data_IF_945053566011
#
_entry.id   IF_945053566011
#
_cell.length_a   1.000
_cell.length_b   1.000
_cell.length_c   1.000
_cell.angle_alpha   90.00
_cell.angle_beta   90.00
_cell.angle_gamma   90.00
#
_symmetry.space_group_name_H-M   'P 1'
#
loop_
_entity.id
_entity.type
_entity.pdbx_description
1 polymer ?
#
# COMPACT_ATOMS: atom_id res chain seq x y z
N UNK A 1 -52.30 -36.77 34.12
CA UNK A 1 -51.65 -37.33 34.66
C UNK A 1 -50.29 -37.70 33.58
N UNK A 2 -49.29 -36.55 33.40
CA UNK A 2 -48.47 -36.35 32.62
C UNK A 2 -47.19 -37.76 33.42
N UNK A 3 -46.57 -38.34 32.34
CA UNK A 3 -45.71 -39.04 33.20
C UNK A 3 -44.51 -38.85 32.91
N UNK A 4 -43.46 -39.11 33.81
CA UNK A 4 -42.16 -38.72 33.80
C UNK A 4 -41.25 -38.77 32.47
N UNK A 5 -41.93 -39.86 31.96
CA UNK A 5 -41.03 -40.29 30.17
C UNK A 5 -41.78 -39.27 29.55
N UNK A 6 -43.01 -38.64 29.43
CA UNK A 6 -43.48 -37.05 28.65
C UNK A 6 -42.42 -35.95 29.05
N UNK A 7 -42.23 -35.88 30.57
CA UNK A 7 -41.35 -34.47 30.30
C UNK A 7 -39.86 -34.93 30.08
N UNK A 8 -39.32 -36.05 29.97
CA UNK A 8 -38.30 -35.66 30.06
C UNK A 8 -37.95 -36.21 28.48
N UNK A 9 -38.89 -36.55 27.42
CA UNK A 9 -39.13 -36.31 26.10
C UNK A 9 -39.28 -35.03 25.51
N UNK A 10 -40.09 -33.75 26.25
CA UNK A 10 -40.17 -32.59 25.62
C UNK A 10 -38.94 -31.84 26.12
N UNK A 11 -38.41 -31.97 27.40
CA UNK A 11 -36.96 -31.31 27.67
C UNK A 11 -35.86 -31.78 26.85
N UNK A 12 -35.44 -32.56 26.09
CA UNK A 12 -34.81 -33.06 25.05
C UNK A 12 -35.04 -32.62 24.02
N UNK A 13 -36.25 -32.25 23.48
CA UNK A 13 -36.22 -31.47 21.91
C UNK A 13 -35.78 -29.82 22.22
N UNK A 14 -35.81 -28.98 23.39
CA UNK A 14 -35.42 -27.73 23.49
C UNK A 14 -34.02 -27.37 23.84
N UNK A 15 -33.20 -28.57 23.84
CA UNK A 15 -31.94 -28.26 24.35
C UNK A 15 -31.13 -28.60 22.87
N UNK A 16 -31.61 -28.66 22.06
CA UNK A 16 -31.29 -28.95 20.37
C UNK A 16 -31.59 -27.99 19.23
N UNK A 17 -32.23 -26.79 19.78
CA UNK A 17 -32.63 -25.74 18.92
C UNK A 17 -31.57 -24.36 19.17
N UNK A 18 -30.65 -24.71 20.15
CA UNK A 18 -29.83 -23.40 20.44
C UNK A 18 -27.86 -23.47 19.86
N UNK A 19 -28.04 -24.58 18.89
CA UNK A 19 -26.30 -24.79 18.56
C UNK A 19 -26.98 -24.92 16.68
N UNK A 20 -27.74 -23.90 15.89
CA UNK A 20 -27.35 -23.36 14.72
C UNK A 20 -27.92 -21.72 14.93
N UNK A 21 -27.13 -20.93 15.55
CA UNK A 21 -26.84 -19.67 15.25
C UNK A 21 -25.58 -19.95 14.14
N UNK A 22 -26.17 -19.29 12.83
CA UNK A 22 -25.22 -19.13 12.28
C UNK A 22 -23.83 -18.39 12.53
N UNK A 23 -22.85 -18.45 12.31
CA UNK A 23 -21.94 -17.89 13.16
C UNK A 23 -22.01 -16.83 11.18
N UNK A 24 -22.17 -15.56 11.68
CA UNK A 24 -22.10 -14.40 11.00
C UNK A 24 -20.73 -14.69 10.70
N UNK A 25 -19.71 -15.80 10.00
CA UNK A 25 -19.05 -14.83 9.31
C UNK A 25 -18.68 -13.59 9.35
N UNK A 26 -18.37 -12.90 10.19
CA UNK A 26 -17.68 -12.13 9.91
C UNK A 26 -16.80 -11.72 8.39
N UNK A 27 -17.68 -11.20 7.90
CA UNK A 27 -16.95 -11.03 6.11
C UNK A 27 -15.87 -9.80 6.21
N UNK A 28 -14.65 -10.48 6.50
CA UNK A 28 -13.41 -9.15 6.88
C UNK A 28 -13.70 -7.64 5.74
N UNK A 29 -14.34 -7.14 6.13
CA UNK A 29 -14.33 -6.15 5.31
C UNK A 29 -13.27 -5.81 4.72
N UNK A 30 -13.64 -5.91 3.29
CA UNK A 30 -12.64 -6.07 2.11
C UNK A 30 -11.74 -4.33 2.49
N UNK A 31 -10.86 -4.27 2.78
CA UNK A 31 -9.86 -3.34 2.74
C UNK A 31 -10.42 -2.60 1.10
N UNK A 32 -11.00 -1.64 1.42
CA UNK A 32 -11.45 -0.62 0.20
C UNK A 32 -10.26 0.07 -0.26
N UNK A 33 -10.53 0.71 -1.37
CA UNK A 33 -9.76 1.44 -2.31
C UNK A 33 -8.79 2.84 -1.15
N UNK A 34 -7.35 2.40 -1.17
CA UNK A 34 -6.55 3.30 -0.72
C UNK A 34 -5.75 4.60 -1.69
N UNK A 35 -5.78 5.71 -0.90
CA UNK A 35 -4.73 6.58 -1.64
C UNK A 35 -3.43 7.44 -0.95
N UNK A 36 -2.53 7.40 -1.97
CA UNK A 36 -1.25 7.87 -1.81
C UNK A 36 -1.50 9.36 -1.58
N UNK A 37 -1.41 9.90 -0.60
CA UNK A 37 -1.36 11.47 0.27
C UNK A 37 -0.43 12.25 -1.13
N UNK A 38 0.52 11.56 -1.36
CA UNK A 38 1.37 12.64 -2.35
C UNK A 38 0.62 13.19 -3.75
N UNK A 39 -0.31 12.47 -3.83
CA UNK A 39 -1.70 12.66 -4.88
C UNK A 39 -2.09 14.46 -4.32
N UNK A 40 -2.33 14.74 -3.35
CA UNK A 40 -2.55 16.03 -2.76
C UNK A 40 -1.70 17.16 -2.02
N UNK A 41 -0.16 16.17 -2.50
CA UNK A 41 1.25 17.41 -2.33
C UNK A 41 0.89 18.76 -1.97
N UNK A 42 0.13 19.56 -2.82
CA UNK A 42 0.69 20.65 -3.02
C UNK A 42 -1.13 21.28 -2.34
N UNK A 43 -2.18 20.66 -1.98
CA UNK A 43 -2.86 21.21 -0.98
C UNK A 43 -2.55 20.79 0.47
N UNK A 44 -1.61 19.40 0.74
CA UNK A 44 -1.79 19.19 2.28
C UNK A 44 -1.18 20.54 3.22
N UNK A 45 -0.17 21.26 2.96
CA UNK A 45 0.70 22.07 3.52
C UNK A 45 -0.67 23.01 4.26
N UNK A 46 -1.44 23.46 3.17
CA UNK A 46 -2.42 24.53 3.53
C UNK A 46 -3.68 24.15 4.48
N UNK A 47 -3.95 22.88 4.37
CA UNK A 47 -5.23 22.12 5.00
C UNK A 47 -5.18 21.01 5.10
N UNK A 48 -4.50 20.43 5.71
CA UNK A 48 -4.28 18.95 5.99
C UNK A 48 -5.34 18.53 6.55
N UNK A 49 -6.35 19.33 7.39
CA UNK A 49 -7.50 18.38 7.86
C UNK A 49 -8.63 18.32 6.99
N UNK A 50 -8.83 19.81 6.14
CA UNK A 50 -9.53 19.56 5.14
C UNK A 50 -9.56 18.77 4.02
N UNK A 51 -7.93 18.26 3.29
CA UNK A 51 -7.54 17.36 2.73
C UNK A 51 -7.84 16.15 2.96
N UNK A 52 -7.27 15.21 4.19
CA UNK A 52 -7.88 14.41 4.86
C UNK A 52 -9.66 14.05 4.41
N UNK A 53 -10.39 14.96 4.97
CA UNK A 53 -11.95 14.95 4.92
C UNK A 53 -12.50 14.51 3.66
N UNK A 54 -12.03 15.18 2.56
CA UNK A 54 -12.09 15.19 1.35
C UNK A 54 -11.76 14.13 0.81
N UNK A 55 -10.67 13.29 0.58
CA UNK A 55 -9.92 11.77 0.76
C UNK A 55 -11.28 11.29 1.01
N UNK A 56 -11.17 10.79 2.48
CA UNK A 56 -12.27 10.12 3.23
C UNK A 56 -14.38 10.83 2.12
N UNK A 57 -14.65 11.43 2.12
CA UNK A 57 -15.66 11.59 1.36
C UNK A 57 -15.58 11.25 0.02
N UNK A 58 -14.44 11.33 -0.95
CA UNK A 58 -14.14 10.97 -1.74
C UNK A 58 -14.28 9.00 -2.33
N UNK A 59 -14.47 8.52 -1.08
CA UNK A 59 -14.64 6.63 -0.59
C UNK A 59 -13.58 6.06 -0.25
N UNK A 60 -12.63 7.03 -0.14
CA UNK A 60 -11.39 5.85 0.39
C UNK A 60 -11.61 5.58 1.73
N UNK A 61 -11.05 4.43 1.91
CA UNK A 61 -11.22 3.71 3.10
C UNK A 61 -9.60 3.68 3.83
N UNK A 62 -8.50 3.72 2.89
CA UNK A 62 -7.17 3.51 3.60
C UNK A 62 -6.36 4.96 2.93
N UNK A 63 -5.09 5.38 3.13
CA UNK A 63 -4.50 5.89 2.92
C UNK A 63 -2.92 5.79 3.04
N UNK A 64 -2.23 6.20 2.44
CA UNK A 64 -0.69 6.16 2.38
C UNK A 64 -0.04 7.89 2.64
N UNK A 65 0.66 7.15 3.31
CA UNK A 65 1.38 8.67 4.28
C UNK A 65 2.62 8.65 3.24
N UNK A 66 3.20 10.59 3.50
CA UNK A 66 4.67 10.71 3.09
C UNK A 66 5.05 11.73 3.48
N UNK A 67 6.18 12.62 3.14
CA UNK A 67 6.72 13.86 4.05
C UNK A 67 6.62 13.89 5.61
N UNK A 68 6.86 13.09 5.96
CA UNK A 68 6.65 12.98 7.80
C UNK A 68 8.07 14.05 7.91
N UNK A 69 8.27 14.90 8.65
CA UNK A 69 9.28 15.91 9.06
C UNK A 69 9.30 15.36 10.73
N UNK A 70 10.22 15.86 11.02
CA UNK A 70 11.07 15.69 12.67
C UNK A 70 10.47 16.37 13.32
N UNK A 71 10.80 17.86 12.94
CA UNK A 71 10.16 18.86 13.47
C UNK A 71 8.48 19.29 13.13
N UNK A 72 8.01 19.13 12.46
CA UNK A 72 7.13 19.42 11.79
C UNK A 72 5.74 18.79 12.21
N UNK A 73 6.24 17.39 12.13
CA UNK A 73 5.10 16.20 11.67
C UNK A 73 4.89 15.70 10.34
N UNK A 74 3.46 15.61 10.26
CA UNK A 74 2.56 15.35 8.93
C UNK A 74 2.41 16.90 8.91
N UNK A 75 2.52 17.66 8.08
CA UNK A 75 2.06 18.99 8.14
C UNK A 75 1.51 19.86 8.99
N UNK A 76 2.51 20.02 10.22
CA UNK A 76 2.22 20.62 11.00
C UNK A 76 1.19 19.60 12.06
N UNK A 77 0.79 18.97 12.01
CA UNK A 77 0.20 17.87 12.88
C UNK A 77 1.36 16.54 13.42
N UNK A 78 1.29 16.14 14.72
CA UNK A 78 2.61 15.46 15.21
C UNK A 78 1.57 13.95 14.30
N UNK A 79 2.42 12.97 14.84
CA UNK A 79 1.74 11.98 14.37
C UNK A 79 0.77 11.46 15.10
N UNK A 80 0.38 11.19 16.89
CA UNK A 80 -0.40 10.54 17.00
C UNK A 80 -1.78 11.55 16.59
N UNK A 81 -1.62 12.80 16.40
CA UNK A 81 -2.57 13.64 16.27
C UNK A 81 -3.23 13.35 14.54
N UNK A 82 -2.46 13.28 13.42
CA UNK A 82 -2.65 12.90 12.48
C UNK A 82 -3.32 11.36 12.65
N UNK A 83 -2.56 10.71 13.50
CA UNK A 83 -3.34 8.99 13.45
C UNK A 83 -5.18 9.26 13.98
N UNK A 84 -4.71 10.22 14.97
CA UNK A 84 -6.24 10.69 15.29
C UNK A 84 -7.51 11.06 13.97
N UNK A 85 -7.03 12.11 13.67
CA UNK A 85 -7.50 12.98 12.16
C UNK A 85 -7.67 11.58 11.58
N UNK A 86 -7.08 10.36 10.95
CA UNK A 86 -7.25 9.80 9.56
C UNK A 86 -8.69 8.82 10.40
N UNK A 87 -8.30 8.52 11.64
CA UNK A 87 -9.54 7.52 12.48
C UNK A 87 -10.80 8.45 12.78
N UNK A 88 -10.66 9.64 12.65
CA UNK A 88 -12.17 10.53 13.04
C UNK A 88 -12.65 10.81 11.49
N UNK A 89 -11.96 10.18 10.53
CA UNK A 89 -13.01 10.50 9.18
C UNK A 89 -12.98 9.08 8.59
N UNK A 90 -12.89 8.19 9.85
CA UNK A 90 -13.26 6.71 9.26
C UNK A 90 -12.17 6.29 7.99
N UNK A 91 -11.02 6.58 8.48
CA UNK A 91 -9.40 6.17 7.11
C UNK A 91 -8.81 5.18 8.70
N UNK A 92 -8.16 4.17 7.74
CA UNK A 92 -6.66 3.85 8.39
C UNK A 92 -5.88 4.41 7.66
N UNK A 93 -4.46 3.89 7.60
CA UNK A 93 -2.79 4.01 7.13
C UNK A 93 -2.04 2.77 7.37
N UNK A 94 -2.33 1.75 6.62
CA UNK A 94 -1.64 0.33 6.42
C UNK A 94 -0.25 0.62 6.29
N UNK A 95 0.39 1.66 5.42
CA UNK A 95 1.64 1.89 5.07
C UNK A 95 2.26 3.65 4.94
N UNK A 96 3.22 4.05 4.73
CA UNK A 96 3.77 5.35 4.46
C UNK A 96 5.48 5.13 4.05
N UNK A 97 5.48 6.03 2.95
CA UNK A 97 6.82 6.13 2.44
C UNK A 97 7.68 7.00 3.05
N UNK A 98 8.72 6.28 2.90
CA UNK A 98 10.06 6.91 4.25
C UNK A 98 11.56 6.63 3.54
N UNK A 99 11.67 7.48 3.40
CA UNK A 99 13.24 7.83 2.98
C UNK A 99 14.14 7.26 3.53
N UNK A 100 15.13 6.39 2.98
CA UNK A 100 16.01 5.61 3.97
C UNK A 100 17.56 5.91 3.23
N UNK A 101 17.71 6.85 2.88
CA UNK A 101 18.98 7.03 2.50
C UNK A 101 20.28 7.17 3.36
N UNK A 102 20.03 7.61 4.26
CA UNK A 102 21.55 7.83 5.18
C UNK A 102 21.45 5.99 5.67
N UNK A 103 20.63 5.39 5.96
CA UNK A 103 20.32 4.04 6.09
C UNK A 103 21.08 3.21 5.16
N UNK A 104 20.75 3.30 3.98
CA UNK A 104 21.21 2.65 2.55
C UNK A 104 22.99 3.24 1.78
N UNK A 105 23.04 4.40 2.52
CA UNK A 105 24.37 5.17 2.33
C UNK A 105 25.55 4.36 3.64
N UNK A 106 25.29 4.69 4.49
CA UNK A 106 26.12 5.12 5.15
C UNK A 106 25.91 3.85 6.86
N UNK A 107 25.13 3.15 6.68
CA UNK A 107 24.15 2.33 7.43
C UNK A 107 23.72 2.97 8.88
N UNK A 108 23.48 4.24 8.47
CA UNK A 108 23.05 4.99 10.32
C UNK A 108 21.26 4.47 10.17
N UNK A 109 21.14 3.93 10.91
CA UNK A 109 19.46 3.26 11.94
C UNK A 109 18.91 4.69 12.53
N UNK A 110 19.13 5.77 12.53
CA UNK A 110 18.37 6.98 13.63
C UNK A 110 16.68 6.99 12.83
N UNK A 111 17.11 7.33 11.60
CA UNK A 111 15.85 7.75 10.78
C UNK A 111 14.82 6.30 10.51
N UNK A 112 15.33 5.32 10.41
CA UNK A 112 14.69 4.08 10.33
C UNK A 112 13.95 3.82 11.98
N UNK A 113 14.68 4.32 12.81
CA UNK A 113 14.11 3.84 14.34
C UNK A 113 12.65 5.21 14.69
N UNK A 114 13.46 6.17 14.03
CA UNK A 114 12.33 7.18 14.10
C UNK A 114 10.93 7.08 13.07
N UNK A 115 11.44 6.79 12.12
CA UNK A 115 10.00 6.21 11.21
C UNK A 115 9.68 5.37 11.69
N UNK A 116 9.90 4.08 12.34
CA UNK A 116 9.09 3.00 13.24
C UNK A 116 8.47 3.57 14.04
N UNK A 117 8.93 4.62 14.57
CA UNK A 117 8.15 5.41 16.36
C UNK A 117 6.75 6.13 15.01
N UNK A 118 7.00 6.75 14.15
CA UNK A 118 6.09 7.22 13.44
C UNK A 118 4.44 6.15 13.35
N UNK A 119 5.11 5.51 12.49
CA UNK A 119 4.36 4.19 11.67
C UNK A 119 3.32 3.50 12.95
N UNK A 120 4.31 3.22 13.96
CA UNK A 120 3.78 2.38 15.34
C UNK A 120 2.96 3.65 16.05
N UNK A 121 2.96 5.12 15.79
CA UNK A 121 1.98 6.06 16.42
C UNK A 121 0.70 6.55 15.51
N UNK A 122 0.45 6.45 14.44
CA UNK A 122 -0.15 6.61 13.33
C UNK A 122 -1.10 4.72 13.22
N UNK A 123 -0.16 3.99 13.79
CA UNK A 123 -0.85 2.50 13.30
C UNK A 123 -0.54 1.72 12.00
N UNK A 124 0.39 2.18 11.55
CA UNK A 124 0.70 1.52 10.41
C UNK A 124 1.66 0.08 10.27
N UNK A 125 1.15 -0.33 9.42
CA UNK A 125 2.36 -2.33 9.33
C UNK A 125 3.52 -1.72 9.23
N UNK A 126 2.82 -1.40 7.56
CA UNK A 126 4.58 -1.09 6.78
C UNK A 126 5.82 0.21 6.74
N UNK A 127 6.29 0.00 6.78
CA UNK A 127 7.45 1.12 6.16
C UNK A 127 7.79 0.72 5.04
N UNK A 128 7.41 1.41 3.96
CA UNK A 128 7.99 1.12 2.44
C UNK A 128 8.82 2.48 2.01
N UNK A 129 10.00 1.68 1.27
CA UNK A 129 10.84 2.63 0.92
C UNK A 129 10.75 3.53 -0.90
N UNK A 130 10.20 4.86 -0.82
CA UNK A 130 9.64 4.93 -1.87
C UNK A 130 10.66 5.26 -3.54
N UNK A 131 12.06 5.22 -2.92
CA UNK A 131 13.04 5.10 -3.97
C UNK A 131 13.92 5.45 -3.10
N UNK A 132 15.37 5.13 -4.31
CA UNK A 132 16.82 4.89 -3.62
C UNK A 132 18.00 6.18 -4.39
N UNK A 133 18.20 6.40 -3.83
CA UNK A 133 19.61 7.21 -4.94
C UNK A 133 19.94 6.53 -5.35
N UNK A 134 20.12 6.82 -6.95
CA UNK A 134 20.69 6.06 -8.00
C UNK A 134 22.27 5.86 -8.08
N UNK A 135 23.26 6.28 -7.30
CA UNK A 135 24.60 5.87 -6.22
C UNK A 135 25.23 4.86 -5.64
N UNK A 136 23.53 4.25 -4.96
CA UNK A 136 23.71 2.94 -4.62
C UNK A 136 23.59 1.68 -5.42
N UNK A 137 23.18 2.09 -6.41
CA UNK A 137 22.67 0.83 -7.66
C UNK A 137 23.61 1.21 -8.96
N UNK A 138 24.86 1.01 -8.81
CA UNK A 138 25.99 1.59 -10.46
C UNK A 138 26.03 0.14 -10.54
N UNK A 139 26.52 -0.58 -10.11
CA UNK A 139 27.13 -1.94 -10.60
C UNK A 139 26.41 -2.99 -9.58
N UNK A 140 25.91 -4.43 -9.81
CA UNK A 140 25.54 -5.87 -9.73
C UNK A 140 25.69 -5.62 -7.84
N UNK A 141 27.15 -5.62 -7.42
CA UNK A 141 27.20 -5.80 -6.09
C UNK A 141 27.01 -4.68 -5.46
N UNK A 142 26.66 -3.80 -6.10
CA UNK A 142 26.25 -2.48 -5.60
C UNK A 142 24.67 -2.81 -5.01
N UNK A 143 23.92 -3.57 -6.37
CA UNK A 143 22.52 -3.76 -5.74
C UNK A 143 22.16 -5.21 -5.01
N UNK A 144 23.34 -5.87 -4.59
CA UNK A 144 23.27 -7.31 -4.12
C UNK A 144 23.34 -6.66 -2.60
N UNK A 145 24.16 -5.39 -2.41
CA UNK A 145 24.77 -5.06 -1.35
C UNK A 145 23.43 -3.87 -0.63
N UNK A 146 22.40 -3.65 -1.51
CA UNK A 146 21.12 -2.74 -1.07
C UNK A 146 19.95 -3.79 -0.98
N UNK A 147 20.29 -5.12 -1.74
CA UNK A 147 19.55 -6.07 -1.14
C UNK A 147 19.46 -6.63 0.57
N UNK A 148 20.89 -6.64 0.70
CA UNK A 148 21.05 -7.56 1.77
C UNK A 148 20.67 -6.07 3.04
N UNK A 149 20.93 -5.26 2.62
CA UNK A 149 20.24 -3.78 3.64
C UNK A 149 19.07 -3.77 4.03
N UNK A 150 18.47 -4.24 2.63
CA UNK A 150 16.89 -4.64 2.95
C UNK A 150 16.51 -5.49 3.43
N UNK A 151 16.98 -6.94 3.64
CA UNK A 151 16.85 -7.42 4.59
C UNK A 151 16.74 -7.27 5.92
N UNK A 152 17.99 -6.95 6.69
CA UNK A 152 18.58 -6.34 7.77
C UNK A 152 17.50 -4.90 8.48
N UNK A 153 17.19 -4.33 7.33
CA UNK A 153 16.27 -3.05 8.09
C UNK A 153 14.88 -3.78 8.17
N UNK A 154 14.43 -5.29 7.42
CA UNK A 154 13.04 -5.46 7.72
C UNK A 154 13.47 -6.86 8.94
N UNK A 155 14.58 -6.98 9.66
CA UNK A 155 14.46 -7.51 10.55
C UNK A 155 14.54 -6.70 11.60
N UNK A 156 15.05 -5.44 11.58
CA UNK A 156 14.82 -4.63 12.36
C UNK A 156 12.93 -3.78 12.52
N UNK A 157 12.61 -3.81 11.28
CA UNK A 157 11.09 -3.52 11.29
C UNK A 157 10.17 -4.53 12.13
N UNK A 158 11.05 -5.99 11.99
CA UNK A 158 9.96 -6.77 12.25
C UNK A 158 9.64 -6.99 14.15
N UNK A 159 10.89 -6.57 14.83
CA UNK A 159 11.28 -6.06 16.15
C UNK A 159 10.50 -5.33 16.61
N UNK A 160 9.62 -4.60 15.85
CA UNK A 160 8.99 -3.66 16.35
C UNK A 160 7.56 -3.91 16.20
N UNK A 161 7.34 -5.39 15.50
CA UNK A 161 6.12 -5.39 14.79
C UNK A 161 5.56 -5.10 13.28
N UNK A 162 6.58 -4.46 12.75
CA UNK A 162 6.32 -3.43 11.49
C UNK A 162 7.32 -4.24 10.13
N UNK A 163 6.83 -3.67 9.35
CA UNK A 163 7.04 -4.44 7.75
C UNK A 163 8.32 -3.17 7.09
N UNK A 164 8.93 -4.30 6.36
CA UNK A 164 9.59 -2.94 5.18
C UNK A 164 8.93 -3.90 4.33
N UNK A 165 8.90 -2.66 3.34
CA UNK A 165 8.42 -2.89 1.28
C UNK A 165 9.71 -1.85 0.87
N UNK A 166 9.09 -1.91 -0.18
CA UNK A 166 10.03 -1.19 -1.69
C UNK A 166 8.77 -1.09 -2.63
N UNK A 167 8.85 0.32 -2.95
CA UNK A 167 8.09 0.89 -3.89
C UNK A 167 9.24 1.38 -5.28
N UNK A 168 8.46 0.61 -6.62
CA UNK A 168 9.33 0.89 -7.85
C UNK A 168 9.19 2.20 -8.48
N UNK A 169 9.67 2.56 -8.89
CA UNK A 169 9.71 3.48 -10.71
C UNK A 169 9.90 2.44 -12.07
N UNK A 170 9.85 3.51 -12.16
CA UNK A 170 10.87 2.76 -13.98
C UNK A 170 12.33 2.54 -13.76
N UNK A 171 12.96 3.41 -13.24
CA UNK A 171 14.63 3.40 -13.78
C UNK A 171 15.59 1.82 -12.45
N UNK A 172 14.66 1.44 -11.88
CA UNK A 172 14.69 -0.15 -11.61
C UNK A 172 15.39 -1.14 -12.69
N UNK A 173 14.54 -1.15 -13.98
CA UNK A 173 14.76 -1.60 -15.15
C UNK A 173 16.02 -1.52 -16.21
N UNK A 174 16.16 -0.06 -15.58
CA UNK A 174 17.73 0.11 -16.00
C UNK A 174 18.88 -1.44 -16.74
N UNK A 175 19.54 -1.28 -17.30
CA UNK A 175 20.74 -2.46 -17.28
C UNK A 175 21.71 -2.49 -16.30
N UNK A 176 21.88 -2.97 -15.58
CA UNK A 176 23.11 -3.06 -14.14
C UNK A 176 23.68 -4.60 -14.83
N UNK A 177 24.87 -4.09 -15.45
CA UNK A 177 25.49 -4.95 -16.02
C UNK A 177 24.78 -6.29 -16.97
N UNK A 178 24.38 -7.29 -16.08
CA UNK A 178 23.37 -8.57 -17.05
C UNK A 178 22.04 -8.92 -16.92
N UNK A 179 21.97 -8.09 -15.59
CA UNK A 179 20.53 -7.72 -15.16
C UNK A 179 19.91 -6.44 -14.59
N UNK A 180 18.77 -6.72 -13.75
CA UNK A 180 18.37 -5.14 -13.61
C UNK A 180 18.49 -4.77 -12.25
N UNK A 181 18.67 -4.05 -11.39
CA UNK A 181 18.05 -3.72 -10.11
C UNK A 181 16.74 -4.20 -9.05
N UNK A 182 15.79 -4.18 -10.12
CA UNK A 182 14.40 -4.79 -9.48
C UNK A 182 14.38 -6.45 -9.76
N UNK A 183 15.01 -6.80 -10.65
CA UNK A 183 15.46 -8.66 -10.55
C UNK A 183 16.44 -8.99 -9.33
N UNK A 184 17.23 -8.35 -9.25
CA UNK A 184 18.08 -7.96 -7.97
C UNK A 184 17.58 -8.20 -6.62
N UNK A 185 16.65 -7.31 -6.11
CA UNK A 185 16.15 -6.54 -5.11
C UNK A 185 14.79 -8.44 -4.81
N UNK A 186 14.01 -8.26 -6.14
CA UNK A 186 13.04 -9.54 -6.09
C UNK A 186 13.97 -10.98 -6.17
N UNK A 187 15.30 -11.53 -6.15
CA UNK A 187 15.54 -12.35 -6.04
C UNK A 187 16.84 -12.75 -4.97
N UNK A 188 17.19 -11.83 -4.29
CA UNK A 188 18.24 -11.29 -2.98
C UNK A 188 17.09 -11.12 -2.00
N UNK A 189 16.02 -10.18 -2.05
CA UNK A 189 15.41 -10.19 -0.20
C UNK A 189 14.58 -11.30 -0.17
N UNK A 190 14.24 -11.64 1.32
CA UNK A 190 13.66 -12.30 1.80
C UNK A 190 12.15 -12.43 1.65
N UNK A 191 11.35 -12.81 1.03
CA UNK A 191 9.87 -12.74 0.58
C UNK A 191 8.86 -12.71 2.12
N UNK A 192 9.82 -13.33 3.29
CA UNK A 192 8.87 -13.33 4.32
C UNK A 192 9.40 -11.64 5.53
N UNK A 193 10.16 -11.76 4.87
CA UNK A 193 10.59 -10.13 5.31
C UNK A 193 10.75 -8.88 4.78
N UNK A 194 11.11 -9.06 3.29
CA UNK A 194 11.12 -7.49 2.26
C UNK A 194 9.39 -8.03 1.37
N UNK A 195 8.48 -6.78 1.59
CA UNK A 195 7.36 -6.87 0.72
C UNK A 195 7.85 -5.82 -0.48
N UNK A 196 6.95 -5.93 -1.75
CA UNK A 196 6.87 -5.09 -2.48
C UNK A 196 5.50 -4.63 -2.32
N UNK A 197 5.85 -2.61 -2.88
CA UNK A 197 4.64 -2.01 -3.78
C UNK A 197 5.08 -2.42 -5.10
N UNK A 198 4.25 -3.08 -6.15
CA UNK A 198 4.41 -2.54 -7.62
C UNK A 198 3.42 -1.42 -7.69
N UNK A 199 3.97 -0.35 -8.24
CA UNK A 199 3.45 0.97 -9.28
C UNK A 199 3.42 0.07 -10.16
N UNK A 200 1.95 -0.16 -10.85
CA UNK A 200 1.71 -0.52 -12.18
C UNK A 200 1.76 0.77 -13.14
N UNK A 201 1.80 1.77 -13.08
CA UNK A 201 2.26 2.84 -14.06
C UNK A 201 3.29 3.00 -14.70
N UNK A 202 4.68 2.89 -13.66
CA UNK A 202 6.08 2.72 -13.77
C UNK A 202 6.43 1.56 -14.06
N UNK A 203 5.76 0.14 -13.81
CA UNK A 203 6.06 -1.22 -14.86
C UNK A 203 5.91 -1.13 -16.06
N UNK A 204 4.75 -0.49 -16.06
CA UNK A 204 4.46 -0.61 -18.24
C UNK A 204 4.83 0.92 -18.65
N UNK A 205 4.91 2.06 -18.05
CA UNK A 205 6.43 2.92 -18.34
C UNK A 205 7.86 2.66 -19.05
N UNK A 206 8.09 1.14 -18.09
CA UNK A 206 9.61 0.48 -18.20
C UNK A 206 9.43 -0.46 -18.99
N UNK A 207 8.01 -0.48 -20.10
CA UNK A 207 7.86 -1.50 -21.24
C UNK A 207 7.74 -2.93 -20.66
N UNK A 208 7.56 -3.28 -19.17
CA UNK A 208 7.18 -4.37 -18.31
C UNK A 208 5.63 -4.90 -18.53
N UNK A 209 5.84 -6.06 -18.41
CA UNK A 209 4.79 -6.39 -18.11
C UNK A 209 4.00 -7.15 -17.07
N UNK A 210 2.83 -6.20 -16.05
CA UNK A 210 2.62 -6.51 -15.02
C UNK A 210 2.39 -8.27 -14.39
N UNK A 211 1.34 -8.97 -15.53
CA UNK A 211 1.40 -10.36 -15.28
C UNK A 211 2.22 -11.19 -15.11
N UNK A 212 3.40 -11.06 -16.07
CA UNK A 212 4.50 -11.95 -16.38
C UNK A 212 4.79 -11.44 -14.85
N UNK A 213 5.34 -10.52 -14.28
CA UNK A 213 5.95 -10.29 -12.72
C UNK A 213 5.09 -10.93 -12.02
N UNK A 214 3.65 -10.94 -11.80
CA UNK A 214 2.96 -11.67 -10.69
C UNK A 214 3.55 -13.20 -10.95
N UNK A 215 3.21 -13.32 -12.27
CA UNK A 215 3.48 -15.37 -12.70
C UNK A 215 4.53 -15.82 -11.96
N UNK A 216 6.02 -14.70 -12.49
CA UNK A 216 7.14 -14.71 -11.96
C UNK A 216 7.66 -15.11 -10.45
N UNK A 217 6.61 -13.88 -9.83
CA UNK A 217 7.27 -13.82 -8.42
C UNK A 217 5.61 -14.07 -7.69
N UNK A 218 5.07 -15.35 -7.02
CA UNK A 218 3.76 -15.03 -6.66
C UNK A 218 3.96 -14.95 -5.13
N UNK A 219 2.92 -14.62 -4.91
CA UNK A 219 2.80 -13.59 -3.45
C UNK A 219 3.76 -12.70 -2.57
N UNK A 220 4.60 -12.11 -4.08
CA UNK A 220 5.47 -10.80 -3.69
C UNK A 220 4.95 -9.56 -3.40
N UNK A 221 3.81 -9.04 -3.59
CA UNK A 221 3.31 -7.98 -3.72
C UNK A 221 2.26 -7.91 -2.99
N UNK A 222 2.35 -7.28 -1.75
CA UNK A 222 1.55 -6.64 -0.76
C UNK A 222 0.37 -5.80 -0.88
N UNK A 223 1.25 -4.38 -2.23
CA UNK A 223 0.78 -3.66 -2.32
C UNK A 223 0.78 -3.35 -3.71
N UNK A 224 -0.29 -2.76 -4.48
CA UNK A 224 0.14 -2.05 -5.91
C UNK A 224 -0.63 -0.28 -5.63
N UNK A 225 0.60 0.67 -6.20
CA UNK A 225 -0.27 1.40 -6.63
C UNK A 225 -0.77 1.11 -8.54
N UNK A 226 -2.43 1.73 -8.10
CA UNK A 226 -3.29 1.71 -8.91
C UNK A 226 -2.87 3.30 -9.88
N UNK A 227 -2.06 4.01 -10.51
CA UNK A 227 -2.04 4.75 -11.36
C UNK A 227 -1.75 4.88 -12.85
N UNK A 228 -2.73 5.65 -13.47
CA UNK A 228 -3.14 5.55 -14.95
C UNK A 228 -2.31 6.51 -15.88
N UNK A 229 -2.00 6.11 -16.89
CA UNK A 229 -1.12 6.54 -17.35
C UNK A 229 -2.10 7.15 -18.93
N UNK A 230 -1.76 7.80 -19.06
CA UNK A 230 -2.59 9.19 -19.97
C UNK A 230 -2.42 8.40 -21.06
N UNK A 231 -3.19 8.39 -22.08
CA UNK A 231 -3.28 7.72 -23.62
C UNK A 231 -2.60 8.78 -24.73
N UNK A 232 -2.49 9.82 -24.41
CA UNK A 232 -1.81 10.78 -25.52
C UNK A 232 -0.39 11.74 -25.00
N UNK A 233 -0.11 11.32 -23.94
CA UNK A 233 1.23 11.82 -23.20
C UNK A 233 1.49 10.41 -22.12
N UNK A 234 2.05 9.69 -22.28
CA UNK A 234 2.79 8.58 -21.67
C UNK A 234 3.80 8.82 -20.76
N UNK A 235 4.22 10.19 -20.32
CA UNK A 235 4.86 10.61 -19.51
C UNK A 235 3.93 10.91 -18.64
N UNK A 236 2.71 11.51 -18.91
CA UNK A 236 1.74 11.94 -17.76
C UNK A 236 0.78 10.91 -16.96
N UNK A 237 0.59 11.02 -15.87
CA UNK A 237 -0.39 10.30 -15.42
C UNK A 237 -2.04 10.94 -15.50
N UNK A 238 -3.29 10.26 -15.41
CA UNK A 238 -4.68 10.80 -15.61
C UNK A 238 -5.54 9.91 -14.22
N UNK A 239 -7.17 10.28 -14.16
CA UNK A 239 -7.90 9.38 -13.43
C UNK A 239 -7.80 8.33 -14.09
N UNK A 240 -7.97 7.00 -12.74
CA UNK A 240 -8.34 5.92 -13.24
C UNK A 240 -9.30 5.28 -14.04
N UNK A 241 -8.49 4.69 -15.02
CA UNK A 241 -9.96 4.37 -16.12
C UNK A 241 -10.01 5.32 -17.26
N UNK A 242 -9.69 6.61 -17.57
CA UNK A 242 -9.21 6.69 -18.36
C UNK A 242 -7.62 6.97 -19.01
N UNK A 243 -6.91 6.22 -18.66
CA UNK A 243 -5.97 5.82 -19.17
C UNK A 243 -5.84 4.85 -20.20
N UNK A 244 -4.42 4.28 -20.80
CA UNK A 244 -4.63 3.11 -21.04
C UNK A 244 -4.05 1.88 -20.74
N UNK A 245 -4.32 1.68 -18.96
CA UNK A 245 -3.71 0.81 -18.51
C UNK A 245 -4.70 -0.41 -18.36
N UNK A 246 -4.85 -1.63 -18.69
CA UNK A 246 -6.33 -2.44 -18.54
C UNK A 246 -6.02 -3.17 -16.91
N UNK A 247 -6.01 -2.14 -16.14
CA UNK A 247 -6.61 -2.72 -14.59
C UNK A 247 -7.29 -3.64 -14.77
N UNK A 248 -8.45 -3.89 -15.25
CA UNK A 248 -9.29 -5.18 -14.94
C UNK A 248 -8.64 -6.51 -15.25
N UNK A 249 -7.98 -6.37 -16.25
CA UNK A 249 -6.76 -7.55 -16.95
C UNK A 249 -5.77 -7.82 -15.88
N UNK A 250 -4.81 -6.93 -15.12
CA UNK A 250 -4.31 -6.95 -14.51
C UNK A 250 -4.96 -7.29 -12.95
N UNK A 251 -5.55 -6.55 -12.29
CA UNK A 251 -6.10 -6.82 -10.76
C UNK A 251 -7.12 -8.58 -10.80
N UNK A 252 -7.34 -8.67 -12.17
CA UNK A 252 -8.15 -10.25 -12.21
C UNK A 252 -7.06 -11.18 -11.52
N UNK A 253 -5.73 -10.68 -11.91
CA UNK A 253 -4.54 -11.46 -11.17
C UNK A 253 -4.24 -10.89 -9.43
N UNK A 254 -4.48 -10.11 -8.94
CA UNK A 254 -4.01 -9.94 -7.74
C UNK A 254 -4.02 -10.30 -6.68
N UNK A 255 -4.49 -10.99 -7.08
CA UNK A 255 -4.43 -12.60 -5.43
C UNK A 255 -3.33 -13.23 -6.03
N UNK A 256 -2.83 -13.76 -7.07
CA UNK A 256 -1.44 -14.31 -7.59
C UNK A 256 -0.34 -13.73 -7.03
N UNK A 257 -0.77 -12.00 -6.89
CA UNK A 257 0.92 -11.48 -6.63
C UNK A 257 0.67 -11.26 -5.77
N UNK A 258 -0.09 -11.36 -4.62
CA UNK A 258 -0.36 -11.29 -2.97
C UNK A 258 -0.96 -10.27 -2.77
N UNK A 259 -1.69 -9.44 -3.80
CA UNK A 259 -2.36 -8.16 -3.47
C UNK A 259 -3.00 -7.88 -2.15
N UNK A 260 -3.08 -7.08 -1.30
CA UNK A 260 -3.87 -6.68 -0.35
C UNK A 260 -4.67 -5.42 -0.32
N UNK A 261 -3.90 -4.50 -0.44
CA UNK A 261 -3.70 -2.78 -0.81
C UNK A 261 -3.88 -2.26 -1.91
N UNK A 262 -4.62 -1.84 -2.46
CA UNK A 262 -5.12 -1.06 -3.34
C UNK A 262 -4.79 0.90 -3.47
N UNK A 263 -3.76 0.93 -3.64
CA UNK A 263 -3.14 2.04 -3.44
C UNK A 263 -3.73 3.24 -5.02
N UNK A 264 -4.61 4.29 -5.20
CA UNK A 264 -4.45 5.02 -6.09
C UNK A 264 -3.66 6.03 -5.82
N UNK A 265 -2.56 6.23 -6.80
CA UNK A 265 -1.67 7.70 -7.14
C UNK A 265 -1.88 8.04 -8.41
N UNK A 266 -2.18 9.42 -8.68
CA UNK A 266 -1.91 10.34 -9.17
C UNK A 266 -1.26 11.75 -9.38
N UNK A 267 -0.10 11.86 -10.15
CA UNK A 267 0.83 13.42 -9.62
C UNK A 267 0.72 14.50 -10.60
N UNK A 268 0.07 14.11 -11.64
CA UNK A 268 -0.72 15.36 -12.84
C UNK A 268 -2.03 15.48 -12.91
N UNK A 269 -2.36 16.85 -12.69
CA UNK A 269 -3.58 17.20 -12.47
C UNK A 269 -4.28 17.75 -13.73
N UNK A 270 -3.96 17.80 -15.21
CA UNK A 270 -3.82 18.59 -16.69
C UNK A 270 -5.56 19.14 -16.64
N UNK A 271 -6.19 20.25 -16.67
CA UNK A 271 -7.32 20.96 -16.68
C UNK A 271 -7.97 20.08 -15.69
N UNK A 272 -7.76 19.42 -14.51
CA UNK A 272 -8.77 19.28 -13.55
C UNK A 272 -8.83 19.28 -12.07
N UNK A 273 -9.81 19.30 -11.51
CA UNK A 273 -9.49 20.13 -9.99
C UNK A 273 -8.63 18.53 -9.30
N UNK A 274 -7.65 18.44 -8.49
CA UNK A 274 -7.32 17.26 -7.54
C UNK A 274 -8.13 16.63 -7.25
N UNK A 275 -9.53 17.21 -6.17
CA UNK A 275 -10.61 16.44 -5.41
C UNK A 275 -11.50 15.36 -6.41
N UNK A 276 -11.57 16.60 -7.39
CA UNK A 276 -12.74 15.93 -8.99
C UNK A 276 -12.09 14.24 -9.32
N UNK A 277 -10.19 14.72 -9.73
CA UNK A 277 -9.99 13.67 -10.09
C UNK A 277 -10.22 12.43 -8.95
N UNK A 278 -9.46 12.33 -7.81
CA UNK A 278 -9.25 11.62 -6.71
C UNK A 278 -10.60 10.47 -6.61
N UNK A 279 -12.16 11.55 -6.50
CA UNK A 279 -13.42 10.96 -6.54
C UNK A 279 -13.65 10.45 -7.94
N UNK A 280 -13.37 10.70 -9.09
CA UNK A 280 -13.29 9.65 -10.41
C UNK A 280 -13.02 8.45 -10.13
N UNK A 281 -11.74 8.33 -9.87
CA UNK A 281 -10.56 7.61 -9.56
C UNK A 281 -11.25 6.28 -8.52
N UNK A 282 -11.55 6.56 -7.52
CA UNK A 282 -12.50 6.06 -6.61
C UNK A 282 -13.80 5.56 -7.07
N UNK A 283 -14.57 6.12 -7.76
CA UNK A 283 -15.87 5.96 -8.22
C UNK A 283 -15.58 4.78 -9.30
N UNK A 284 -14.39 4.64 -10.18
CA UNK A 284 -13.96 3.34 -10.89
C UNK A 284 -13.58 2.25 -10.14
N UNK A 285 -12.83 2.48 -9.47
CA UNK A 285 -11.93 1.56 -8.15
C UNK A 285 -13.54 0.67 -7.87
N UNK A 286 -14.47 1.45 -6.87
CA UNK A 286 -15.50 0.97 -6.63
C UNK A 286 -16.90 -0.03 -8.01
N UNK A 287 -16.85 0.65 -8.49
CA UNK A 287 -17.96 0.57 -9.80
C UNK A 287 -17.52 -0.45 -11.07
N UNK A 288 -15.95 -0.52 -11.29
CA UNK A 288 -15.10 -1.03 -12.32
C UNK A 288 -14.85 -2.39 -11.88
N UNK A 289 -13.78 -1.63 -10.53
CA UNK A 289 -12.89 -2.78 -10.21
C UNK A 289 -13.18 -4.03 -8.81
N UNK A 290 -14.46 -3.14 -8.34
CA UNK A 290 -15.11 -3.94 -7.17
C UNK A 290 -14.41 -3.71 -5.93
N UNK A 291 -13.19 -3.19 -6.03
CA UNK A 291 -12.59 -2.61 -4.70
C UNK A 291 -13.09 -1.62 -3.77
#
# INVERSE_FOLDING_TARGET
MTTRRTFLAQAGLLSAGVMLAPQLLSAKEKNGAGLQLYSLRDQLPADVKGVIGKAAKAGFKEVETFGYNKEKGYWGLQSKDFGQLLKDNGLSSPSGHYGLDSYFGEGKTEDLKMYMDVANAIGQTYIIVPSLNHNFIKTVDDCKGVAEKMNKAAEICKASGLKLGYHNHNFEWAPVGNTTFYDVVLNNTDPKLVNMEMDLYWVVRAGQDPLAIFEKHPGRFTFVHIKDRDKTNPNLNTEIGNGDIDFVKILGKAKLGGVKHFIVEQENYTNIDPYVSIAKSAAYLKGTLHI
#
